data_IF_025549374709
#
_entry.id   IF_025549374709
#
_cell.length_a   1.000
_cell.length_b   1.000
_cell.length_c   1.000
_cell.angle_alpha   90.00
_cell.angle_beta   90.00
_cell.angle_gamma   90.00
#
_symmetry.space_group_name_H-M   'P 1'
#
loop_
_entity.id
_entity.type
_entity.pdbx_description
1 polymer ?
#
# COMPACT_ATOMS: atom_id res chain seq x y z
N UNK A 1 -24.16 7.65 13.89
CA UNK A 1 -23.29 6.99 12.91
C UNK A 1 -22.99 7.93 11.74
N UNK A 2 -23.51 7.91 11.02
CA UNK A 2 -23.29 8.68 9.93
C UNK A 2 -21.99 9.90 9.51
N UNK A 3 -22.77 10.96 10.48
CA UNK A 3 -21.77 12.04 10.51
C UNK A 3 -20.24 11.39 11.06
N UNK A 4 -20.19 10.59 11.96
CA UNK A 4 -18.87 10.34 12.74
C UNK A 4 -18.35 9.35 11.46
N UNK A 5 -19.14 8.39 10.58
CA UNK A 5 -18.16 7.80 9.76
C UNK A 5 -17.85 8.83 8.49
N UNK A 6 -18.28 9.49 7.80
CA UNK A 6 -18.23 10.57 6.88
C UNK A 6 -16.94 11.39 7.38
N UNK A 7 -16.93 11.89 8.26
CA UNK A 7 -15.55 12.66 9.03
C UNK A 7 -14.60 11.85 9.07
N UNK A 8 -14.58 10.64 9.62
CA UNK A 8 -13.37 10.39 9.37
C UNK A 8 -13.25 9.43 7.93
N UNK A 9 -14.02 9.06 7.42
CA UNK A 9 -13.70 8.94 5.87
C UNK A 9 -12.94 10.16 4.77
N UNK A 10 -13.24 11.13 5.22
CA UNK A 10 -13.02 12.59 4.95
C UNK A 10 -10.97 12.82 5.29
N UNK A 11 -11.26 12.18 6.47
CA UNK A 11 -9.65 12.38 7.16
C UNK A 11 -8.44 11.07 6.80
N UNK A 12 -9.32 9.98 6.82
CA UNK A 12 -8.28 8.44 5.82
C UNK A 12 -8.00 8.67 4.57
N UNK A 13 -8.75 9.84 3.76
CA UNK A 13 -9.00 9.81 2.24
C UNK A 13 -9.54 8.66 1.32
N UNK A 14 -10.55 8.13 2.19
CA UNK A 14 -11.69 7.32 1.43
C UNK A 14 -12.52 7.97 0.17
N UNK A 15 -13.10 7.45 -0.32
CA UNK A 15 -13.60 7.77 -1.30
C UNK A 15 -15.17 8.27 -0.76
N UNK A 16 -15.93 8.96 -1.79
CA UNK A 16 -15.74 10.16 -2.43
C UNK A 16 -14.56 11.37 -2.23
N UNK A 17 -14.44 11.37 -0.88
CA UNK A 17 -12.75 12.41 -0.13
C UNK A 17 -11.60 11.86 -0.54
N UNK A 18 -11.06 11.39 -1.48
CA UNK A 18 -9.75 10.57 -1.36
C UNK A 18 -8.97 12.16 -2.47
N UNK A 19 -9.44 12.73 -3.42
CA UNK A 19 -8.86 14.28 -4.09
C UNK A 19 -7.84 14.57 -3.26
N UNK A 20 -7.36 15.19 -1.88
CA UNK A 20 -6.73 15.51 -1.54
C UNK A 20 -5.57 15.27 -1.62
N UNK A 21 -5.55 13.69 -1.17
CA UNK A 21 -4.61 12.57 -0.39
C UNK A 21 -3.43 12.59 -1.34
N UNK A 22 -3.91 12.35 -3.22
CA UNK A 22 -2.88 12.18 -3.86
C UNK A 22 -1.97 13.38 -4.37
N UNK A 23 -2.42 14.62 -4.16
CA UNK A 23 -1.85 15.91 -4.66
C UNK A 23 -1.34 16.00 -3.45
N UNK A 24 -1.82 16.07 -2.65
CA UNK A 24 -0.34 16.28 -0.99
C UNK A 24 0.47 15.70 -0.93
N UNK A 25 0.29 14.42 -0.99
CA UNK A 25 1.28 13.81 -1.56
C UNK A 25 2.71 13.88 -2.51
N UNK A 26 2.44 14.09 -3.74
CA UNK A 26 2.91 14.70 -4.60
C UNK A 26 3.35 16.03 -4.51
N UNK A 27 3.14 16.89 -3.56
CA UNK A 27 3.84 17.83 -3.28
C UNK A 27 4.37 17.95 -2.04
N UNK A 28 4.86 17.10 -1.30
CA UNK A 28 5.49 16.76 -0.15
C UNK A 28 6.84 15.76 -0.19
N UNK A 29 7.66 16.08 0.22
CA UNK A 29 9.11 15.43 0.89
C UNK A 29 8.51 13.55 0.59
N UNK A 30 9.45 12.50 0.52
CA UNK A 30 9.27 11.08 0.70
C UNK A 30 8.80 11.10 2.28
N UNK A 31 10.29 11.59 3.22
CA UNK A 31 9.75 11.64 4.66
C UNK A 31 8.07 12.36 5.32
N UNK A 32 7.66 13.53 4.73
CA UNK A 32 6.87 13.38 5.26
C UNK A 32 5.57 13.13 4.61
N UNK A 33 5.64 12.48 3.41
CA UNK A 33 4.67 12.00 2.35
C UNK A 33 4.42 9.98 3.37
N UNK A 34 5.84 9.63 3.79
CA UNK A 34 5.58 8.50 5.14
C UNK A 34 4.80 8.51 6.23
N UNK A 35 5.01 9.69 6.59
CA UNK A 35 4.39 9.89 7.97
C UNK A 35 2.41 10.32 7.60
N UNK A 36 2.54 11.33 6.63
CA UNK A 36 1.62 11.23 6.01
C UNK A 36 0.43 9.90 5.91
N UNK A 37 1.23 8.52 4.72
CA UNK A 37 0.50 7.75 4.69
C UNK A 37 0.23 6.62 6.06
N UNK A 38 1.01 6.78 7.05
CA UNK A 38 1.17 6.02 8.35
C UNK A 38 0.55 6.33 9.46
N UNK A 39 1.38 7.37 9.78
CA UNK A 39 1.22 7.99 11.16
C UNK A 39 -0.31 8.40 11.30
N UNK A 40 -0.43 9.33 10.56
CA UNK A 40 -1.46 10.43 10.04
C UNK A 40 -2.68 9.28 9.85
N UNK A 41 -2.71 8.22 9.38
CA UNK A 41 -3.74 7.48 9.65
C UNK A 41 -3.92 6.42 10.83
N UNK A 42 -3.67 6.58 12.19
CA UNK A 42 -3.33 5.58 13.05
C UNK A 42 -4.72 6.09 14.11
N UNK A 43 -4.70 7.10 14.26
CA UNK A 43 -5.84 7.48 14.99
C UNK A 43 -7.16 7.54 14.52
N UNK A 44 -6.84 7.98 13.19
CA UNK A 44 -8.63 8.05 12.51
C UNK A 44 -9.11 6.56 12.73
N UNK A 45 -8.23 5.31 12.52
CA UNK A 45 -8.46 4.15 12.73
C UNK A 45 -9.09 3.64 13.96
N UNK A 46 -8.37 4.44 14.53
CA UNK A 46 -8.46 3.67 16.12
C UNK A 46 -9.85 4.09 16.65
N UNK A 47 -10.40 5.15 16.04
CA UNK A 47 -11.95 5.62 16.43
C UNK A 47 -12.56 4.70 15.83
N UNK A 48 -12.61 4.37 14.35
CA UNK A 48 -13.20 3.70 13.92
C UNK A 48 -13.50 2.43 14.67
N UNK A 49 -12.08 1.82 15.10
CA UNK A 49 -12.09 0.35 15.71
C UNK A 49 -12.71 1.12 17.25
N UNK A 50 -13.29 1.64 17.65
CA UNK A 50 -13.48 1.72 19.02
C UNK A 50 -14.79 2.25 18.74
N UNK A 51 -15.17 2.58 17.77
CA UNK A 51 -17.16 2.66 17.32
C UNK A 51 -17.57 1.74 16.73
N UNK A 52 -16.61 0.62 16.59
CA UNK A 52 -17.48 -0.59 15.19
C UNK A 52 -18.54 -0.94 15.67
N UNK A 53 -18.86 -0.93 16.38
CA UNK A 53 -20.42 -1.88 16.73
C UNK A 53 -21.72 -1.03 16.38
N UNK A 54 -21.19 0.42 16.34
CA UNK A 54 -22.31 1.67 16.23
C UNK A 54 -22.41 2.19 14.54
N UNK A 55 -21.38 1.37 13.98
CA UNK A 55 -20.97 1.95 12.55
C UNK A 55 -22.28 1.11 11.74
N UNK A 56 -22.67 1.73 10.46
CA UNK A 56 -23.69 1.05 9.82
C UNK A 56 -22.85 0.27 8.56
N UNK A 57 -23.07 -1.08 8.99
CA UNK A 57 -22.63 -2.00 7.77
C UNK A 57 -22.45 -1.91 5.88
N UNK A 58 -23.77 -1.07 5.62
CA UNK A 58 -24.08 -0.60 4.26
C UNK A 58 -23.47 0.30 3.83
N UNK A 59 -22.99 1.53 4.66
CA UNK A 59 -21.98 2.32 4.32
C UNK A 59 -21.08 2.20 4.16
N UNK A 60 -20.70 1.34 5.45
CA UNK A 60 -18.89 0.87 5.40
C UNK A 60 -18.55 -0.02 4.17
N UNK A 61 -19.27 -1.01 3.66
CA UNK A 61 -19.34 -1.64 2.51
C UNK A 61 -19.19 -0.55 1.23
N UNK A 62 -20.17 -0.18 1.35
CA UNK A 62 -20.26 1.19 0.01
C UNK A 62 -18.92 1.89 -0.08
N UNK A 63 -18.24 2.22 1.03
CA UNK A 63 -17.18 3.04 0.67
C UNK A 63 -15.71 2.09 0.76
N UNK A 64 -16.00 0.67 0.84
CA UNK A 64 -14.94 -0.18 0.90
C UNK A 64 -14.90 -0.29 -0.83
N UNK A 65 -15.82 -0.39 -1.83
CA UNK A 65 -15.72 -1.09 -3.08
C UNK A 65 -15.48 0.06 -3.36
N UNK A 66 -16.42 1.16 -3.46
CA UNK A 66 -15.94 2.37 -4.57
C UNK A 66 -13.98 2.98 -4.41
N UNK A 67 -13.40 3.05 -2.69
CA UNK A 67 -12.15 3.03 -2.22
C UNK A 67 -11.11 2.23 -2.93
N UNK A 68 -11.79 1.01 -3.06
CA UNK A 68 -10.75 -0.28 -3.60
C UNK A 68 -10.67 0.05 -5.19
N UNK A 69 -12.25 0.16 -5.82
CA UNK A 69 -12.32 0.20 -7.34
C UNK A 69 -11.98 1.32 -8.18
N UNK A 70 -11.91 2.75 -7.36
CA UNK A 70 -11.35 4.05 -7.71
C UNK A 70 -9.82 4.20 -7.62
N UNK A 71 -9.33 3.50 -6.07
CA UNK A 71 -7.66 3.27 -6.02
C UNK A 71 -7.03 2.35 -6.74
N UNK A 72 -7.94 1.83 -7.38
CA UNK A 72 -7.28 0.82 -8.23
C UNK A 72 -7.25 0.71 -9.91
N UNK A 73 -8.20 1.57 -9.94
CA UNK A 73 -8.28 2.31 -11.71
C UNK A 73 -7.67 3.55 -11.89
N UNK A 74 -7.48 4.75 -10.63
CA UNK A 74 -6.92 5.72 -10.78
C UNK A 74 -5.42 5.73 -10.56
N UNK A 75 -4.97 4.59 -9.53
CA UNK A 75 -3.40 3.93 -9.93
C UNK A 75 -2.56 3.22 -11.29
N UNK A 76 -3.32 3.21 -11.96
CA UNK A 76 -3.28 2.50 -13.25
C UNK A 76 -2.75 3.53 -14.08
N UNK A 77 -3.02 4.76 -14.11
CA UNK A 77 -2.54 6.04 -14.66
C UNK A 77 -1.62 6.61 -14.27
N UNK A 78 -1.17 6.63 -13.27
CA UNK A 78 -0.33 7.35 -12.33
C UNK A 78 1.51 7.13 -12.89
N UNK A 79 2.10 7.50 -13.04
CA UNK A 79 3.70 7.44 -13.71
C UNK A 79 4.49 8.11 -12.48
N UNK A 80 3.95 9.11 -11.47
CA UNK A 80 4.77 9.43 -10.43
C UNK A 80 4.31 8.59 -9.24
N UNK A 81 5.48 8.19 -8.57
CA UNK A 81 5.73 6.94 -7.65
C UNK A 81 4.84 7.28 -6.31
N UNK A 82 4.57 8.36 -5.90
CA UNK A 82 4.04 9.24 -4.83
C UNK A 82 2.73 8.66 -4.93
N UNK A 83 1.97 9.59 -6.00
CA UNK A 83 0.57 9.51 -6.18
C UNK A 83 0.08 7.75 -6.40
N UNK A 84 1.05 6.86 -7.11
CA UNK A 84 0.41 5.08 -7.01
C UNK A 84 0.19 4.67 -5.73
N UNK A 85 1.21 5.20 -4.72
CA UNK A 85 1.62 4.89 -3.62
C UNK A 85 0.60 5.86 -2.81
N UNK A 86 0.16 6.89 -3.07
CA UNK A 86 -1.32 7.56 -2.48
C UNK A 86 -2.90 6.16 -3.00
N UNK A 87 -2.71 6.36 -4.13
CA UNK A 87 -4.14 5.24 -4.77
C UNK A 87 -3.60 4.07 -3.81
N UNK A 88 -2.82 3.38 -3.85
CA UNK A 88 -2.65 1.90 -2.88
C UNK A 88 -3.11 1.95 -1.65
N UNK A 89 -2.66 3.01 -1.03
CA UNK A 89 -2.89 3.82 0.45
C UNK A 89 -4.65 3.42 0.42
N UNK A 90 -5.17 3.99 -0.26
CA UNK A 90 -6.65 4.63 -0.57
C UNK A 90 -7.24 3.26 -1.16
N UNK A 91 -6.66 2.40 -1.50
CA UNK A 91 -7.02 0.84 -1.51
C UNK A 91 -6.80 -0.20 -0.58
N UNK A 92 -5.67 -0.16 0.26
CA UNK A 92 -5.50 -0.81 1.66
C UNK A 92 -6.61 -0.09 2.97
N UNK A 93 -6.66 1.17 2.53
CA UNK A 93 -7.76 1.35 3.41
C UNK A 93 -9.17 0.65 3.00
N UNK A 94 -9.76 0.37 2.25
CA UNK A 94 -10.79 -0.01 1.58
C UNK A 94 -10.87 -1.57 2.42
N UNK A 95 -9.78 -2.41 2.02
CA UNK A 95 -10.16 -3.29 2.64
C UNK A 95 -9.84 -3.45 4.50
N UNK A 96 -9.20 -2.46 5.35
CA UNK A 96 -9.21 -2.53 6.38
C UNK A 96 -11.13 -1.59 6.52
N UNK A 97 -11.82 -0.91 6.07
CA UNK A 97 -12.82 -0.39 5.99
C UNK A 97 -14.36 -1.71 6.08
N UNK A 98 -13.97 -2.89 5.14
CA UNK A 98 -14.97 -3.49 5.09
C UNK A 98 -14.99 -4.39 6.07
N UNK A 99 -13.72 -4.44 6.86
CA UNK A 99 -13.95 -5.81 7.79
C UNK A 99 -13.74 -5.23 9.26
N UNK A 100 -13.70 -4.17 9.40
CA UNK A 100 -14.01 -3.32 10.72
C UNK A 100 -14.88 -3.39 11.89
N UNK A 101 -16.40 -3.73 11.11
CA UNK A 101 -17.37 -3.78 11.78
C UNK A 101 -17.72 -5.62 12.10
N UNK A 102 -16.78 -6.56 11.04
CA UNK A 102 -16.98 -7.97 11.80
C UNK A 102 -16.08 -8.37 12.43
N UNK A 103 -14.65 -8.01 12.13
CA UNK A 103 -13.12 -8.23 13.20
C UNK A 103 -12.33 -6.97 13.24
N UNK A 104 -12.52 -6.26 13.97
CA UNK A 104 -11.99 -5.10 14.58
C UNK A 104 -10.50 -5.14 14.25
N UNK A 105 -10.05 -6.24 15.22
CA UNK A 105 -8.62 -6.91 15.53
C UNK A 105 -8.15 -7.20 14.10
N UNK A 106 -8.96 -8.11 13.20
CA UNK A 106 -7.96 -8.07 11.88
C UNK A 106 -8.14 -7.07 10.83
N UNK A 107 -8.64 -5.86 10.92
CA UNK A 107 -8.73 -4.67 10.37
C UNK A 107 -7.27 -3.87 11.39
N UNK A 108 -6.90 -4.32 12.47
CA UNK A 108 -5.60 -3.65 12.64
C UNK A 108 -4.44 -4.71 12.38
N UNK A 109 -4.72 -5.55 12.38
CA UNK A 109 -3.56 -6.81 11.89
C UNK A 109 -3.42 -5.95 10.25
N UNK A 110 -4.20 -5.86 9.64
CA UNK A 110 -4.13 -5.12 8.31
C UNK A 110 -3.24 -4.19 8.32
N UNK A 111 -3.70 -2.87 8.77
CA UNK A 111 -3.28 -1.72 9.53
C UNK A 111 -1.22 -1.96 9.62
N UNK A 112 -1.19 -2.67 10.83
CA UNK A 112 0.16 -3.29 11.36
C UNK A 112 0.90 -3.51 9.85
N UNK A 113 0.38 -4.64 9.27
CA UNK A 113 1.31 -5.17 8.39
C UNK A 113 1.44 -4.28 6.84
N UNK A 114 0.18 -3.43 6.48
CA UNK A 114 0.21 -1.56 5.43
C UNK A 114 1.97 -1.23 6.18
N UNK A 115 1.81 -1.37 7.99
CA UNK A 115 2.53 -0.19 8.12
C UNK A 115 4.20 -0.47 7.65
N UNK A 116 4.25 -1.48 8.06
CA UNK A 116 5.65 -2.02 7.73
C UNK A 116 5.68 -2.34 6.43
N UNK A 117 4.60 -2.85 5.36
CA UNK A 117 5.19 -2.55 3.87
C UNK A 117 5.11 -1.26 3.34
N UNK A 118 4.17 0.01 3.94
CA UNK A 118 4.69 1.34 3.46
C UNK A 118 6.17 1.57 3.29
N UNK A 119 6.65 1.57 5.08
CA UNK A 119 7.69 1.62 5.36
C UNK A 119 9.10 1.82 4.59
N UNK A 120 8.80 0.48 4.00
CA UNK A 120 10.01 -0.30 3.60
C UNK A 120 9.96 0.41 2.25
N UNK A 121 8.75 0.29 1.49
CA UNK A 121 8.75 1.17 0.25
C UNK A 121 8.93 2.54 0.17
N UNK A 122 8.81 3.59 1.32
CA UNK A 122 8.99 4.87 1.00
C UNK A 122 10.22 4.70 1.77
N UNK A 123 10.82 3.98 2.65
CA UNK A 123 12.63 4.24 2.91
C UNK A 123 13.30 3.38 1.33
N UNK A 124 13.37 2.81 0.94
CA UNK A 124 13.69 2.37 -0.39
C UNK A 124 13.74 3.80 -1.49
N UNK A 125 12.37 4.24 -1.49
CA UNK A 125 12.65 5.37 -2.45
C UNK A 125 13.16 6.62 -2.07
N UNK A 126 13.34 6.64 -0.70
CA UNK A 126 13.82 8.41 -0.37
C UNK A 126 15.63 7.58 -0.36
N UNK A 127 16.40 5.71 0.09
CA UNK A 127 17.64 5.97 -0.13
C UNK A 127 18.08 6.31 -1.71
N UNK A 128 17.30 5.63 -2.48
CA UNK A 128 17.45 5.90 -3.96
C UNK A 128 17.07 6.73 -4.94
N UNK A 129 16.69 7.97 -4.42
CA UNK A 129 15.80 9.20 -4.55
C UNK A 129 15.04 9.28 -5.92
N UNK A 130 14.22 8.08 -5.72
CA UNK A 130 13.11 8.19 -7.05
C UNK A 130 11.74 8.36 -7.35
N UNK A 131 11.39 9.36 -8.00
CA UNK A 131 10.19 9.94 -7.91
C UNK A 131 9.46 9.58 -8.89
N UNK A 132 10.00 8.96 -9.98
CA UNK A 132 9.35 8.70 -11.45
C UNK A 132 9.32 7.57 -11.87
N UNK A 133 8.70 6.83 -12.53
CA UNK A 133 9.15 5.24 -13.36
C UNK A 133 10.19 5.52 -13.85
N UNK A 134 10.93 6.52 -14.49
CA UNK A 134 11.54 6.75 -15.53
C UNK A 134 12.99 6.87 -14.84
N UNK A 135 12.90 7.01 -13.47
CA UNK A 135 14.04 7.26 -12.65
C UNK A 135 14.55 6.18 -12.19
N UNK A 136 12.81 5.31 -11.79
CA UNK A 136 13.42 3.95 -11.14
C UNK A 136 13.75 2.59 -11.78
N UNK A 137 14.28 3.29 -13.46
CA UNK A 137 14.17 2.47 -14.36
C UNK A 137 16.20 1.76 -13.77
N UNK A 138 16.59 3.43 -13.71
CA UNK A 138 17.63 3.42 -13.71
C UNK A 138 18.37 3.00 -12.19
N UNK A 139 17.93 3.30 -11.67
CA UNK A 139 18.01 2.07 -9.96
C UNK A 139 19.08 0.80 -9.81
N UNK A 140 18.45 -0.23 -11.15
CA UNK A 140 19.20 -1.30 -11.10
C UNK A 140 20.44 -1.70 -11.57
N UNK A 141 21.15 -0.49 -12.24
CA UNK A 141 22.49 -0.34 -12.44
C UNK A 141 23.33 -0.11 -11.75
N UNK A 142 22.85 0.46 -10.52
CA UNK A 142 23.59 1.24 -8.93
C UNK A 142 23.24 0.55 -8.13
N UNK A 143 22.05 -0.14 -7.70
CA UNK A 143 22.13 -0.85 -6.21
C UNK A 143 21.00 -2.12 -6.38
N UNK A 144 21.43 -3.40 -7.51
CA UNK A 144 20.91 -4.15 -7.67
C UNK A 144 19.90 -4.68 -6.71
N UNK A 145 20.60 -5.15 -5.58
CA UNK A 145 20.22 -5.83 -3.91
C UNK A 145 19.14 -5.26 -3.37
N UNK A 146 19.09 -3.46 -3.69
CA UNK A 146 17.88 -3.23 -2.80
C UNK A 146 16.62 -3.13 -4.22
N UNK A 147 17.35 -3.27 -5.31
CA UNK A 147 15.98 -2.89 -6.19
C UNK A 147 15.48 -4.76 -6.11
N UNK A 148 16.11 -5.81 -6.29
CA UNK A 148 15.75 -7.34 -6.36
C UNK A 148 14.46 -6.80 -4.78
N UNK A 149 15.09 -6.57 -3.56
CA UNK A 149 14.30 -6.63 -2.49
C UNK A 149 12.80 -5.70 -2.55
N UNK A 150 13.06 -4.91 -3.29
CA UNK A 150 12.01 -3.88 -3.47
C UNK A 150 11.31 -4.50 -4.30
N UNK A 151 11.48 -4.87 -4.91
CA UNK A 151 10.36 -5.93 -6.09
C UNK A 151 9.46 -6.85 -5.18
N UNK A 152 10.30 -7.47 -4.62
CA UNK A 152 9.13 -8.48 -3.24
C UNK A 152 8.82 -7.94 -2.43
N UNK A 153 8.86 -6.67 -2.18
CA UNK A 153 8.03 -6.01 -1.34
C UNK A 153 6.91 -5.49 -1.80
N UNK A 154 6.90 -4.98 -2.82
CA UNK A 154 5.80 -4.19 -4.34
C UNK A 154 4.92 -5.56 -4.56
N UNK A 155 5.49 -6.86 -4.61
CA UNK A 155 4.57 -7.96 -4.61
C UNK A 155 3.82 -8.62 -3.79
N UNK A 156 4.30 -8.24 -2.06
CA UNK A 156 3.86 -8.36 -0.51
C UNK A 156 2.81 -7.46 -0.97
N UNK A 157 2.83 -6.21 -1.38
CA UNK A 157 1.94 -5.22 -0.90
C UNK A 157 0.43 -5.54 -2.03
N UNK A 158 1.18 -5.93 -3.16
CA UNK A 158 0.01 -6.48 -4.22
C UNK A 158 -0.82 -7.69 -3.81
N UNK A 159 -0.61 -8.48 -2.33
CA UNK A 159 -1.13 -9.70 -2.03
C UNK A 159 -0.21 -10.83 -2.40
N UNK A 160 0.23 -11.38 -3.49
CA UNK A 160 0.62 -12.44 -3.57
C UNK A 160 0.82 -13.46 -2.69
N UNK A 161 0.46 -14.93 -2.79
CA UNK A 161 1.11 -16.20 -2.16
C UNK A 161 2.15 -16.18 -2.61
N UNK A 162 3.51 -16.51 -1.89
CA UNK A 162 3.96 -16.61 -0.57
C UNK A 162 4.18 -15.20 0.50
N UNK A 163 3.66 -14.83 -0.28
CA UNK A 163 4.15 -13.25 1.18
C UNK A 163 3.15 -12.56 2.10
N UNK A 164 3.74 -11.63 2.84
CA UNK A 164 3.05 -11.65 3.77
C UNK A 164 1.78 -10.77 3.92
N UNK A 165 2.02 -9.93 2.76
CA UNK A 165 0.45 -9.27 2.55
C UNK A 165 -0.76 -9.69 1.53
N UNK A 166 -0.03 -11.19 1.39
CA UNK A 166 -1.80 -11.70 1.16
C UNK A 166 -2.36 -12.20 2.17
N UNK A 167 -1.92 -12.43 3.31
CA UNK A 167 -1.95 -13.23 4.74
C UNK A 167 -3.45 -12.37 5.36
N UNK A 168 -3.25 -11.12 5.30
CA UNK A 168 -4.80 -9.89 5.64
C UNK A 168 -5.87 -10.02 4.44
N UNK A 169 -5.84 -10.31 3.22
CA UNK A 169 -6.75 -10.34 2.48
C UNK A 169 -6.96 -11.53 2.40
N UNK A 170 -6.82 -12.91 2.42
CA UNK A 170 -7.11 -13.93 2.43
C UNK A 170 -8.29 -13.95 3.89
N UNK A 171 -7.28 -13.66 5.08
CA UNK A 171 -8.19 -13.79 6.20
C UNK A 171 -9.39 -12.78 6.01
N UNK A 172 -9.42 -11.72 5.77
CA UNK A 172 -10.61 -10.79 5.48
C UNK A 172 -11.48 -11.50 4.33
N UNK A 173 -11.51 -12.42 3.52
CA UNK A 173 -12.17 -12.93 2.74
C UNK A 173 -13.05 -13.84 3.18
N UNK A 174 -12.11 -14.74 4.36
CA UNK A 174 -12.59 -16.03 4.91
C UNK A 174 -13.64 -15.79 6.40
N UNK A 175 -13.45 -14.25 6.60
CA UNK A 175 -14.38 -13.76 7.87
C UNK A 175 -15.12 -13.39 6.68
N UNK A 176 -15.36 -12.98 5.96
CA UNK A 176 -16.58 -12.04 4.90
C UNK A 176 -17.58 -13.50 4.53
N UNK A 177 -16.87 -14.29 4.17
CA UNK A 177 -17.45 -15.42 3.96
C UNK A 177 -18.48 -16.05 4.86
N UNK A 178 -17.63 -16.09 6.25
CA UNK A 178 -18.53 -16.67 7.23
C UNK A 178 -19.97 -15.69 7.86
N UNK A 179 -19.83 -14.88 7.34
CA UNK A 179 -20.85 -13.21 7.38
C UNK A 179 -21.92 -13.47 6.46
N UNK A 180 -21.90 -14.86 5.48
CA UNK A 180 -22.64 -14.86 4.03
C UNK A 180 -22.87 -13.58 3.38
N UNK A 181 -21.16 -13.14 3.02
CA UNK A 181 -21.18 -11.84 2.70
C UNK A 181 -20.26 -12.32 1.19
N UNK A 182 -20.55 -13.26 0.49
CA UNK A 182 -19.43 -14.25 -0.20
C UNK A 182 -19.44 -13.39 -1.74
N UNK A 183 -20.80 -12.39 -2.11
CA UNK A 183 -20.56 -11.35 -3.08
C UNK A 183 -19.99 -10.27 -3.18
N UNK A 184 -19.58 -9.66 -2.07
CA UNK A 184 -18.86 -8.18 -1.57
C UNK A 184 -17.40 -8.99 -1.58
N UNK A 185 -17.04 -10.07 -1.21
CA UNK A 185 -15.62 -10.55 -0.92
C UNK A 185 -15.83 -10.69 -2.69
N UNK A 186 -16.04 -11.56 -3.15
CA UNK A 186 -15.54 -11.36 -4.61
C UNK A 186 -15.29 -10.07 -5.65
N UNK A 187 -16.26 -9.47 -5.25
CA UNK A 187 -16.02 -7.91 -6.16
C UNK A 187 -14.73 -7.23 -5.15
N UNK A 188 -14.28 -7.44 -3.84
CA UNK A 188 -12.95 -6.71 -3.52
C UNK A 188 -12.25 -7.68 -3.83
N UNK A 189 -12.66 -8.75 -3.91
CA UNK A 189 -11.46 -9.34 -4.21
C UNK A 189 -10.78 -9.51 -5.63
N UNK A 190 -11.93 -9.28 -6.56
CA UNK A 190 -11.60 -8.72 -8.43
C UNK A 190 -10.89 -7.34 -8.22
N UNK A 191 -11.38 -6.39 -7.44
CA UNK A 191 -11.16 -5.12 -7.59
C UNK A 191 -9.49 -4.88 -7.17
N UNK A 192 -9.08 -5.82 -6.31
CA UNK A 192 -8.02 -6.08 -5.78
C UNK A 192 -7.04 -6.39 -6.93
N UNK A 193 -7.25 -7.27 -7.92
CA UNK A 193 -6.35 -7.01 -9.19
C UNK A 193 -5.91 -5.86 -10.16
N UNK A 194 -6.81 -5.09 -9.92
CA UNK A 194 -6.13 -3.73 -10.38
C UNK A 194 -4.88 -3.26 -10.06
N UNK A 195 -5.18 -3.27 -8.47
CA UNK A 195 -4.08 -2.55 -7.51
C UNK A 195 -2.55 -3.63 -7.58
N UNK A 196 -2.50 -4.72 -8.60
CA UNK A 196 -1.78 -5.69 -8.41
C UNK A 196 -1.28 -5.06 -10.10
N UNK A 197 -1.58 -5.03 -10.73
CA UNK A 197 -1.02 -4.83 -12.26
C UNK A 197 -0.51 -3.19 -12.02
N UNK A 198 -0.83 -2.25 -11.15
CA UNK A 198 0.42 -1.12 -11.26
C UNK A 198 1.56 -1.96 -10.69
N UNK A 199 1.64 -2.34 -9.31
CA UNK A 199 2.74 -3.08 -8.56
C UNK A 199 3.45 -3.82 -9.51
N UNK A 200 2.74 -4.88 -10.32
CA UNK A 200 3.32 -5.81 -11.49
C UNK A 200 4.34 -4.66 -12.44
N UNK A 201 3.44 -3.49 -12.74
CA UNK A 201 4.53 -2.22 -14.07
C UNK A 201 5.38 -1.93 -12.90
N UNK A 202 5.19 -1.43 -11.71
CA UNK A 202 6.62 -0.80 -10.79
C UNK A 202 8.13 -1.87 -10.73
N UNK A 203 7.53 -3.20 -10.51
CA UNK A 203 8.34 -4.49 -10.58
C UNK A 203 9.15 -4.41 -11.84
N UNK A 204 8.35 -4.39 -12.80
CA UNK A 204 9.08 -4.87 -14.29
C UNK A 204 10.01 -3.17 -14.54
N UNK A 205 9.83 -2.26 -14.33
CA UNK A 205 10.53 -0.95 -14.49
C UNK A 205 11.42 -0.93 -13.38
N UNK A 206 11.74 -1.92 -12.18
CA UNK A 206 12.80 -1.91 -11.33
C UNK A 206 13.94 -3.04 -11.69
N UNK A 207 12.96 -4.43 -12.09
CA UNK A 207 14.61 -5.42 -11.99
C UNK A 207 14.71 -6.04 -13.05
N UNK A 208 13.11 -6.19 -14.19
CA UNK A 208 13.10 -6.80 -15.49
C UNK A 208 13.30 -6.26 -16.50
N UNK A 209 13.38 -5.28 -16.79
CA UNK A 209 14.09 -4.42 -17.95
C UNK A 209 15.64 -3.55 -17.46
N UNK A 210 16.32 -3.52 -18.38
CA UNK A 210 17.54 -2.61 -18.44
C UNK A 210 17.45 -1.89 -19.55
N UNK A 211 17.16 0.00 -18.86
CA UNK A 211 17.01 0.60 -19.57
C UNK A 211 18.51 1.16 -20.58
N UNK A 212 18.79 1.96 -21.09
CA UNK A 212 19.43 2.52 -21.57
C UNK A 212 20.30 3.57 -20.13
N UNK A 213 21.18 3.28 -19.84
CA UNK A 213 22.02 4.18 -18.91
C UNK A 213 22.53 5.59 -19.51
N UNK A 214 22.34 6.52 -18.55
CA UNK A 214 22.65 8.01 -19.18
C UNK A 214 23.93 7.77 -19.45
N UNK A 215 24.80 8.59 -19.79
CA UNK A 215 26.63 9.26 -20.19
C UNK A 215 27.12 9.25 -18.73
N UNK A 216 26.79 10.10 -17.48
CA UNK A 216 27.20 9.95 -16.52
C UNK A 216 27.37 8.76 -15.33
N UNK A 217 26.86 7.23 -15.68
CA UNK A 217 26.60 6.70 -15.05
C UNK A 217 27.94 6.24 -14.00
N UNK A 218 29.31 6.49 -14.65
CA UNK A 218 30.17 6.04 -13.61
C UNK A 218 30.70 6.79 -12.84
N UNK A 219 30.33 8.24 -12.75
CA UNK A 219 30.35 9.02 -11.10
C UNK A 219 29.35 8.43 -10.28
N UNK A 220 28.45 7.93 -10.50
CA UNK A 220 27.25 7.46 -9.45
C UNK A 220 27.78 5.92 -8.71
N UNK A 221 28.90 5.16 -9.45
CA UNK A 221 30.01 4.16 -9.24
C UNK A 221 30.26 4.38 -7.92
N UNK A 222 31.02 5.33 -7.98
CA UNK A 222 32.38 5.52 -7.02
C UNK A 222 31.84 5.98 -5.58
N UNK A 223 30.51 6.89 -5.78
CA UNK A 223 29.52 7.63 -4.45
C UNK A 223 28.83 6.17 -4.05
N UNK A 224 29.37 5.10 -2.99
CA UNK A 224 28.76 4.36 -2.18
C UNK A 224 28.23 4.79 -0.96
N UNK A 225 26.66 5.14 -0.72
CA UNK A 225 26.17 5.30 0.48
C UNK A 225 25.55 3.89 1.06
N UNK A 226 25.82 3.86 2.06
CA UNK A 226 25.32 2.44 2.90
C UNK A 226 23.63 2.67 3.31
N UNK A 227 23.14 1.52 3.30
CA UNK A 227 21.67 1.48 3.10
C UNK A 227 21.46 1.09 4.63
N UNK A 228 20.30 1.61 5.44
CA UNK A 228 19.64 1.62 6.79
C UNK A 228 19.67 0.23 7.03
N UNK A 229 20.54 0.08 8.03
CA UNK A 229 20.15 -1.87 8.31
C UNK A 229 18.65 -1.86 8.94
N UNK A 230 17.86 -0.73 9.40
CA UNK A 230 16.09 -0.70 9.32
C UNK A 230 15.51 -1.01 8.25
N UNK A 231 16.21 -0.66 7.32
CA UNK A 231 15.72 -0.96 5.57
C UNK A 231 16.05 -2.69 5.59
N UNK A 232 16.51 -3.46 5.87
CA UNK A 232 17.06 -5.05 5.81
C UNK A 232 15.97 -5.62 6.99
N UNK A 233 15.85 -5.16 8.11
CA UNK A 233 14.75 -5.95 8.57
C UNK A 233 13.31 -5.64 8.25
N UNK A 234 13.21 -4.18 8.29
CA UNK A 234 11.44 -4.25 7.44
C UNK A 234 11.14 -4.69 6.33
N UNK A 235 12.56 -4.90 5.44
CA UNK A 235 11.96 -5.93 3.81
C UNK A 235 12.02 -7.06 4.37
N UNK A 236 12.78 -7.49 5.73
CA UNK A 236 12.39 -9.47 5.70
C UNK A 236 10.79 -9.75 6.28
N UNK A 237 10.75 -8.49 7.25
CA UNK A 237 9.22 -8.34 8.20
C UNK A 237 8.19 -8.20 6.95
N UNK A 238 8.55 -7.64 6.00
CA UNK A 238 7.41 -7.76 4.99
C UNK A 238 7.31 -8.46 4.26
N UNK A 239 8.03 -9.40 3.82
CA UNK A 239 8.26 -10.77 2.59
C UNK A 239 8.02 -12.20 3.88
N UNK A 240 8.46 -12.38 4.90
CA UNK A 240 8.62 -13.34 5.46
C UNK A 240 7.77 -13.89 6.71
N UNK A 241 6.73 -12.89 6.96
CA UNK A 241 6.08 -13.65 8.36
C UNK A 241 4.98 -14.21 7.67
N UNK A 242 4.57 -14.76 6.58
CA UNK A 242 3.49 -16.19 6.17
C UNK A 242 3.56 -17.19 7.03
N UNK A 243 4.58 -17.55 6.99
CA UNK A 243 4.74 -19.04 7.83
C UNK A 243 4.47 -18.99 9.22
N UNK A 244 4.30 -17.65 10.34
CA UNK A 244 3.87 -17.81 11.49
C UNK A 244 2.86 -17.26 11.80
N UNK A 245 1.97 -17.39 10.48
CA UNK A 245 -0.19 -17.22 10.34
C UNK A 245 -0.22 -18.49 10.96
N UNK A 246 -1.09 -18.16 12.30
CA UNK A 246 -1.71 -19.62 13.15
C UNK A 246 -2.58 -20.60 12.10
#
# INVERSE_FOLDING_TARGET
>A
SIFLTTAIAMKLGLVPFHFWFPEVLQGTTMTTALLLSTVMKFPPITILLLTSNSLNSTLMTTLAITSTAIGGWMGLNQTQIRKILAFSSITHLGWMTIIIIYNPKLSMLTFYLYVITTTTVFLTFNSTKTMTMTTLMTTWAKSPMLNATLMLVLLSLAGLPPLTGFLPKWLIIQELTKQAMALTATIIAMLSLLGLFFYLRLTYYSTITLPPNSTNYMKQWHLTKPTTTLIAILMALSTLLLPLSP
#
